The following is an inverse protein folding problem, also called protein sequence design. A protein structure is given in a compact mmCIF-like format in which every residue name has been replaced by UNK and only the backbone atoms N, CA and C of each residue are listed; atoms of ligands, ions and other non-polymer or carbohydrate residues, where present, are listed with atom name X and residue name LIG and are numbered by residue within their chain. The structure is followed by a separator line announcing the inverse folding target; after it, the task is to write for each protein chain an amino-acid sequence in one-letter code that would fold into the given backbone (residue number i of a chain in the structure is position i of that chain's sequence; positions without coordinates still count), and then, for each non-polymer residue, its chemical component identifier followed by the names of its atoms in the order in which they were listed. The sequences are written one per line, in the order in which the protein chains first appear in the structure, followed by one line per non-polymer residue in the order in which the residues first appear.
data_IF_990829636487
#
_entry.id   IF_990829636487
#
_cell.length_a   1.000
_cell.length_b   1.000
_cell.length_c   1.000
_cell.angle_alpha   90.00
_cell.angle_beta   90.00
_cell.angle_gamma   90.00
#
_symmetry.space_group_name_H-M   'P 1'
#
loop_
_entity.id
_entity.type
_entity.pdbx_description
1 polymer ?
#
# COMPACT_ATOMS: atom_id res chain seq x y z
N UNK A 1 -1.64 2.40 31.45
CA UNK A 1 -2.04 3.20 30.09
C UNK A 1 -2.08 2.76 28.62
N UNK A 2 -2.63 1.68 28.39
CA UNK A 2 -2.67 1.50 26.98
C UNK A 2 -1.99 2.31 25.44
N UNK A 3 -0.85 1.66 24.96
CA UNK A 3 -0.03 2.24 24.05
C UNK A 3 -0.93 1.60 22.61
N UNK A 4 -2.51 1.03 22.70
CA UNK A 4 -3.04 0.56 22.20
C UNK A 4 -3.64 0.25 20.64
N UNK A 5 -3.15 1.42 20.61
CA UNK A 5 -3.58 1.43 19.20
C UNK A 5 -3.86 3.00 18.36
N UNK A 6 -1.86 3.09 17.89
CA UNK A 6 -1.71 4.43 16.87
C UNK A 6 -1.76 3.75 15.81
N UNK A 7 -2.56 4.19 15.01
CA UNK A 7 -3.04 4.41 13.81
C UNK A 7 -1.88 4.61 12.84
N UNK A 8 -1.03 4.02 11.87
CA UNK A 8 -0.20 4.25 10.91
C UNK A 8 0.91 3.66 11.53
N UNK A 9 1.24 2.84 12.85
CA UNK A 9 2.50 1.67 12.84
C UNK A 9 1.84 0.40 12.08
N UNK A 10 3.00 -0.35 12.20
CA UNK A 10 3.01 -1.90 12.34
C UNK A 10 2.24 -2.36 13.89
N UNK A 11 0.76 -3.17 13.35
CA UNK A 11 0.10 -3.84 14.37
C UNK A 11 0.99 -4.42 15.23
N UNK A 12 0.81 -4.55 16.42
CA UNK A 12 1.33 -5.54 17.53
C UNK A 12 0.38 -6.92 17.27
N UNK A 13 -0.17 -7.28 17.04
CA UNK A 13 -0.65 -8.52 16.57
C UNK A 13 0.88 -8.84 15.44
N UNK A 14 0.74 -8.35 14.32
CA UNK A 14 2.12 -8.81 13.53
C UNK A 14 3.58 -8.67 14.08
N UNK A 15 3.52 -7.94 15.27
CA UNK A 15 4.80 -8.51 15.81
C UNK A 15 5.10 -9.52 16.90
N UNK A 16 3.86 -9.78 17.05
CA UNK A 16 4.50 -11.26 18.20
C UNK A 16 4.88 -12.49 17.19
N UNK A 17 5.84 -12.71 17.48
CA UNK A 17 6.74 -13.87 17.24
C UNK A 17 6.27 -14.97 17.30
N UNK A 18 5.35 -15.06 18.17
CA UNK A 18 4.51 -17.12 18.35
C UNK A 18 3.53 -17.33 17.40
N UNK A 19 2.66 -15.99 16.12
CA UNK A 19 1.90 -15.94 15.08
C UNK A 19 2.45 -16.77 13.83
N UNK A 20 2.06 -17.88 13.42
CA UNK A 20 2.26 -17.95 11.88
C UNK A 20 0.95 -17.38 10.52
N UNK A 21 0.99 -16.06 10.60
CA UNK A 21 0.08 -15.76 9.94
C UNK A 21 -0.26 -16.19 8.40
N UNK A 22 -1.49 -16.82 8.56
CA UNK A 22 -2.37 -17.81 7.58
C UNK A 22 -2.51 -15.80 6.67
N UNK A 23 -1.98 -16.62 5.52
CA UNK A 23 -2.22 -15.39 4.48
C UNK A 23 -1.00 -14.22 5.06
N UNK A 24 0.32 -14.57 5.79
CA UNK A 24 0.62 -13.03 5.89
C UNK A 24 1.16 -12.02 5.08
N UNK A 25 1.11 -12.19 3.88
CA UNK A 25 1.02 -11.23 2.52
C UNK A 25 -0.29 -10.35 2.80
N UNK A 26 -1.56 -11.03 2.43
CA UNK A 26 -2.85 -10.27 2.22
C UNK A 26 -2.50 -9.77 3.78
N UNK A 27 -2.80 -9.62 4.93
CA UNK A 27 -3.14 -9.37 6.28
C UNK A 27 -2.16 -8.45 6.36
N UNK A 28 -0.54 -8.49 5.70
CA UNK A 28 0.00 -7.32 5.95
C UNK A 28 -0.16 -5.92 4.78
N UNK A 29 -0.52 -6.73 3.89
CA UNK A 29 -0.81 -5.81 3.12
C UNK A 29 -2.10 -4.57 4.00
N UNK A 30 -3.03 -5.41 4.13
CA UNK A 30 -4.43 -4.50 4.69
C UNK A 30 -4.20 -3.67 5.84
N UNK A 31 -3.28 -4.41 6.36
CA UNK A 31 -2.72 -3.49 7.96
C UNK A 31 -1.84 -2.30 7.56
N UNK A 32 -0.59 -2.17 6.19
CA UNK A 32 -0.79 -1.16 5.25
C UNK A 32 -1.38 -0.15 5.02
N UNK A 33 -2.73 -0.76 4.61
CA UNK A 33 -3.65 -0.11 3.79
C UNK A 33 -4.42 1.08 4.82
N UNK A 34 -4.60 0.28 6.37
CA UNK A 34 -5.08 0.79 7.55
C UNK A 34 -4.30 2.13 7.83
N UNK A 35 -3.00 1.81 8.14
CA UNK A 35 -2.05 3.04 8.20
C UNK A 35 -1.73 4.19 7.20
N UNK A 36 -1.98 3.70 6.20
CA UNK A 36 -2.09 4.63 4.70
C UNK A 36 -3.29 5.73 5.05
N UNK A 37 -4.26 5.03 5.06
CA UNK A 37 -6.27 5.53 5.27
C UNK A 37 -5.91 6.70 6.63
N UNK A 38 -5.45 5.97 8.04
CA UNK A 38 -4.90 6.67 8.85
C UNK A 38 -3.71 8.03 8.54
N UNK A 39 -2.76 7.94 8.19
CA UNK A 39 -1.51 8.76 8.00
C UNK A 39 -2.70 10.12 6.97
N UNK A 40 -2.96 9.85 6.04
CA UNK A 40 -4.04 10.85 4.88
C UNK A 40 -5.24 11.17 5.84
N UNK A 41 -6.24 10.88 6.44
CA UNK A 41 -7.38 11.66 7.61
C UNK A 41 -6.56 12.46 8.32
N UNK A 42 -5.15 11.90 9.37
CA UNK A 42 -4.41 13.11 9.49
C UNK A 42 -3.82 13.95 9.27
N UNK A 43 -3.47 13.79 7.62
CA UNK A 43 -3.32 15.36 6.88
C UNK A 43 -4.47 15.95 6.30
N UNK A 44 -5.50 15.74 7.07
CA UNK A 44 -6.77 16.01 6.50
C UNK A 44 -7.17 16.38 4.92
N UNK A 45 -6.94 14.73 4.39
CA UNK A 45 -7.83 14.64 3.18
C UNK A 45 -8.84 13.98 3.72
N UNK A 46 -10.18 14.59 2.07
CA UNK A 46 -11.39 13.95 2.20
C UNK A 46 -11.24 12.57 2.19
N UNK A 47 -12.36 11.90 2.90
CA UNK A 47 -12.35 10.39 2.98
C UNK A 47 -12.76 10.05 1.85
N UNK A 48 -13.25 10.55 0.41
CA UNK A 48 -13.64 10.01 -1.04
C UNK A 48 -12.52 9.76 -1.65
N UNK A 49 -11.47 11.17 -1.43
CA UNK A 49 -10.16 11.14 -1.52
C UNK A 49 -9.37 9.95 -1.22
N UNK A 50 -9.57 9.22 0.11
CA UNK A 50 -8.88 8.54 0.91
C UNK A 50 -9.54 7.04 -0.15
N UNK A 51 -10.54 6.69 -0.07
CA UNK A 51 -11.48 5.50 -0.81
C UNK A 51 -10.57 5.65 -2.42
N UNK A 52 -10.95 6.56 -2.58
CA UNK A 52 -10.44 6.41 -4.37
C UNK A 52 -8.73 6.29 -4.00
N UNK A 53 -8.24 6.78 -3.34
CA UNK A 53 -6.50 6.13 -3.48
C UNK A 53 -6.49 4.69 -3.15
N UNK A 54 -7.09 4.14 -2.13
CA UNK A 54 -6.83 2.98 -1.81
C UNK A 54 -7.37 1.73 -2.84
N UNK A 55 -8.47 2.17 -3.51
CA UNK A 55 -9.04 1.20 -4.84
C UNK A 55 -8.20 1.66 -5.59
N UNK A 56 -7.30 2.26 -6.12
CA UNK A 56 -5.92 2.65 -6.81
C UNK A 56 -4.99 1.09 -6.48
N UNK A 57 -4.92 1.39 -5.03
CA UNK A 57 -3.88 0.28 -4.66
C UNK A 57 -4.32 -1.48 -4.62
N UNK A 58 -5.78 -1.51 -4.72
CA UNK A 58 -6.03 -2.72 -4.38
C UNK A 58 -6.13 -3.23 -5.80
N UNK A 59 -6.53 -2.19 -6.65
CA UNK A 59 -6.43 -2.32 -8.39
C UNK A 59 -5.23 -3.57 -8.84
N UNK A 60 -4.41 -2.52 -8.30
CA UNK A 60 -2.28 -2.76 -8.51
C UNK A 60 -2.48 -4.27 -8.10
N UNK A 61 -2.47 -4.03 -7.03
CA UNK A 61 -2.19 -5.72 -5.98
C UNK A 61 -2.79 -6.57 -7.47
N UNK A 62 -4.70 -5.95 -7.45
CA UNK A 62 -5.28 -7.25 -8.69
C UNK A 62 -4.15 -7.32 -9.78
N UNK A 63 -3.83 -6.19 -10.42
CA UNK A 63 -3.37 -6.39 -11.74
C UNK A 63 -1.94 -7.11 -11.48
N UNK A 64 -1.14 -6.68 -10.74
CA UNK A 64 0.31 -7.45 -10.14
C UNK A 64 -0.20 -9.08 -9.74
N UNK A 65 -0.98 -9.36 -8.95
CA UNK A 65 -0.73 -10.25 -8.18
C UNK A 65 0.43 -10.55 -7.22
N UNK A 66 0.81 -9.29 -6.94
CA UNK A 66 2.19 -9.12 -6.10
C UNK A 66 1.96 -8.13 -5.02
N UNK A 67 2.62 -8.03 -3.88
CA UNK A 67 2.59 -6.91 -2.65
C UNK A 67 3.29 -6.18 -2.64
N UNK A 68 3.57 -5.22 -2.05
CA UNK A 68 5.05 -4.09 -2.58
C UNK A 68 5.78 -4.41 -1.98
N UNK A 69 6.13 -5.12 -1.74
CA UNK A 69 8.04 -5.44 -1.05
C UNK A 69 8.37 -6.91 -2.91
N UNK A 70 7.68 -6.58 -3.40
CA UNK A 70 7.62 -7.49 -5.18
C UNK A 70 7.42 -6.46 -6.25
N UNK A 71 6.64 -5.23 -5.97
CA UNK A 71 6.50 -4.50 -7.38
C UNK A 71 7.78 -3.99 -7.42
N UNK A 72 7.89 -3.99 -9.26
CA UNK A 72 8.67 -3.20 -9.14
C UNK A 72 8.09 -1.91 -10.14
N UNK A 73 9.37 -0.92 -10.61
CA UNK A 73 8.92 0.21 -11.41
C UNK A 73 7.95 -0.05 -12.36
N UNK A 74 8.84 -1.23 -13.62
CA UNK A 74 7.97 -1.79 -14.89
C UNK A 74 6.94 -1.93 -14.33
N UNK A 75 6.18 -2.62 -13.36
CA UNK A 75 4.71 -3.31 -13.31
C UNK A 75 3.89 -1.73 -13.04
N UNK A 76 4.44 -0.93 -12.39
CA UNK A 76 3.61 0.38 -12.70
C UNK A 76 3.16 1.12 -13.97
N UNK A 77 4.47 0.84 -14.83
CA UNK A 77 4.62 1.51 -16.40
C UNK A 77 3.15 0.68 -17.07
N UNK A 78 3.44 -1.06 -17.16
CA UNK A 78 2.67 -1.84 -17.31
C UNK A 78 1.15 -1.38 -17.20
N UNK A 79 0.61 -1.46 -15.78
CA UNK A 79 -0.39 -0.60 -15.27
C UNK A 79 -1.15 0.18 -15.62
N UNK A 80 -0.03 1.20 -16.23
CA UNK A 80 -0.81 2.49 -16.86
C UNK A 80 -1.18 2.51 -18.37
N UNK A 81 -0.17 1.74 -18.67
CA UNK A 81 0.03 1.24 -20.37
C UNK A 81 -1.45 0.45 -19.92
N UNK A 82 -1.42 -0.72 -19.54
CA UNK A 82 -3.08 -1.27 -19.82
C UNK A 82 -4.02 -0.40 -20.13
N UNK A 83 -4.53 -0.03 -18.98
CA UNK A 83 -5.68 1.32 -18.80
C UNK A 83 -5.35 2.06 -19.51
N UNK A 84 -4.49 2.36 -20.95
CA UNK A 84 -4.84 3.12 -21.76
C UNK A 84 -5.09 2.69 -22.99
N UNK A 85 -4.24 0.95 -22.98
CA UNK A 85 -4.94 0.72 -24.06
C UNK A 85 -6.23 0.00 -24.26
N UNK A 86 -7.29 -0.06 -23.34
CA UNK A 86 -8.45 -0.74 -23.06
C UNK A 86 -9.42 0.21 -24.36
N UNK A 87 -10.10 -0.61 -24.29
CA UNK A 87 -11.21 -0.21 -25.70
C UNK A 87 -11.76 1.14 -25.05
N UNK A 88 -11.74 1.48 -23.78
CA UNK A 88 -12.47 2.80 -23.42
C UNK A 88 -11.13 3.42 -22.69
N UNK A 89 -10.19 4.07 -23.00
CA UNK A 89 -9.09 4.80 -22.33
C UNK A 89 -9.38 5.01 -21.00
N UNK A 90 -8.71 5.53 -20.42
CA UNK A 90 -8.93 6.88 -18.95
C UNK A 90 -8.31 7.79 -19.50
N UNK A 91 -8.86 8.95 -19.06
CA UNK A 91 -8.15 10.30 -19.23
C UNK A 91 -6.99 10.30 -18.62
N UNK A 92 -5.84 11.67 -19.27
CA UNK A 92 -4.42 11.66 -18.63
C UNK A 92 -4.20 11.65 -17.30
N UNK A 93 -5.82 12.90 -17.11
CA UNK A 93 -5.34 13.17 -15.65
C UNK A 93 -5.79 12.01 -14.79
N UNK A 94 -6.31 11.32 -14.87
CA UNK A 94 -6.82 10.00 -14.23
C UNK A 94 -5.77 9.09 -14.19
N UNK A 95 -4.95 8.62 -14.85
CA UNK A 95 -3.27 7.95 -15.37
C UNK A 95 -2.75 8.69 -14.21
N UNK A 96 -2.38 10.22 -14.58
CA UNK A 96 -1.62 10.74 -13.33
C UNK A 96 -1.91 10.76 -11.95
N UNK A 97 -3.38 10.93 -11.91
CA UNK A 97 -4.22 10.21 -10.49
C UNK A 97 -3.39 9.04 -9.80
N UNK A 98 -3.86 8.07 -10.82
CA UNK A 98 -3.71 6.59 -10.10
C UNK A 98 -1.73 6.49 -10.00
N UNK A 99 -0.82 7.09 -10.71
CA UNK A 99 0.45 6.85 -10.65
C UNK A 99 1.03 7.84 -9.47
N UNK A 100 0.37 9.13 -9.50
CA UNK A 100 0.41 9.78 -8.06
C UNK A 100 0.07 8.84 -6.54
N UNK A 101 -1.58 7.99 -6.42
CA UNK A 101 -1.55 7.21 -5.79
C UNK A 101 -0.77 6.16 -5.33
N UNK A 102 -0.14 5.57 -6.21
CA UNK A 102 0.57 4.58 -6.40
C UNK A 102 2.13 4.96 -5.18
N UNK A 103 3.04 6.07 -6.21
CA UNK A 103 3.89 6.68 -5.30
C UNK A 103 4.13 7.44 -3.98
N UNK A 104 2.95 8.03 -3.63
CA UNK A 104 2.34 8.27 -2.28
C UNK A 104 2.26 7.26 -1.02
N UNK A 105 1.70 5.87 -1.83
CA UNK A 105 1.79 4.37 -1.35
C UNK A 105 2.85 3.81 -0.68
N UNK A 106 3.82 4.28 -2.16
CA UNK A 106 4.87 3.56 -1.77
C UNK A 106 5.72 4.03 -0.87
N UNK A 107 6.03 5.42 -0.66
CA UNK A 107 6.61 6.47 -0.02
C UNK A 107 6.15 6.31 1.39
N UNK A 108 4.78 6.28 1.58
CA UNK A 108 4.46 5.92 2.75
C UNK A 108 5.20 4.47 3.54
N UNK A 109 5.34 3.02 2.78
CA UNK A 109 5.77 1.89 3.43
C UNK A 109 7.09 1.78 3.27
N UNK A 110 7.90 2.47 2.04
CA UNK A 110 9.27 3.41 2.14
C UNK A 110 9.90 3.94 3.27
N UNK A 111 8.69 4.59 4.19
CA UNK A 111 9.27 5.53 5.35
C UNK A 111 9.75 4.40 6.27
N UNK A 112 10.85 4.97 6.79
CA UNK A 112 11.25 4.18 8.36
C UNK A 112 10.66 4.30 9.49
N UNK A 113 9.94 5.58 9.34
CA UNK A 113 9.35 6.16 10.81
C UNK A 113 8.05 5.23 11.17
N UNK A 114 7.84 4.62 9.65
CA UNK A 114 6.43 3.77 9.94
C UNK A 114 6.74 1.90 10.64
N UNK A 115 7.93 1.97 10.38
CA UNK A 115 9.01 0.12 10.73
C UNK A 115 8.19 -0.70 9.79
N UNK A 116 7.13 -0.67 7.98
CA UNK A 116 7.01 -1.64 7.45
C UNK A 116 8.45 -2.18 6.75
N UNK A 117 9.59 -1.40 6.12
CA UNK A 117 10.49 -1.95 5.48
C UNK A 117 11.30 -2.97 6.75
N UNK A 118 11.82 -2.68 8.10
CA UNK A 118 12.11 -3.29 8.75
C UNK A 118 11.43 -4.81 9.31
N UNK A 119 9.87 -4.61 8.50
CA UNK A 119 9.07 -5.64 9.17
C UNK A 119 9.28 -6.75 8.05
N UNK A 120 9.07 -6.19 6.84
CA UNK A 120 9.22 -6.50 5.73
C UNK A 120 10.69 -7.25 5.51
N UNK A 121 11.59 -6.82 5.83
CA UNK A 121 12.96 -7.28 5.85
C UNK A 121 13.06 -8.96 6.60
N UNK A 122 12.44 -8.75 7.85
CA UNK A 122 12.37 -9.68 8.86
C UNK A 122 11.25 -10.89 8.79
N UNK A 123 10.09 -10.67 7.82
CA UNK A 123 8.84 -11.57 7.54
C UNK A 123 9.12 -11.97 6.22
N UNK A 124 9.58 -11.08 5.03
CA UNK A 124 9.31 -11.78 3.63
C UNK A 124 10.50 -12.07 3.00
N UNK A 125 12.16 -11.21 3.80
CA UNK A 125 13.32 -10.76 3.42
C UNK A 125 13.49 -10.07 2.34
N UNK A 126 12.47 -9.41 2.26
CA UNK A 126 12.19 -7.94 1.16
C UNK A 126 11.79 -6.99 1.57
N UNK A 127 11.69 -5.88 0.70
CA UNK A 127 11.21 -4.32 1.73
C UNK A 127 10.58 -4.20 0.27
N UNK A 128 9.34 -3.29 0.98
CA UNK A 128 8.79 -2.22 0.08
C UNK A 128 9.95 -1.11 -0.98
N UNK A 129 9.59 -0.81 -2.17
CA UNK A 129 10.20 0.07 -2.91
C UNK A 129 9.29 1.44 -3.65
#
# INVERSE_FOLDING_TARGET
MAAEELPGFVPRILRADDVSLLRADETVFDAMLDGWRAQMLARGLEIDTIKARCRVIARFVEFTNEYPWRWRANDVDQFLAELRSQATPIALSTVRSYSNAISMFCSYVSDSRYGWVDFCEKQFRDVPS
#
